data_IF_031087004057
#
_entry.id   IF_031087004057
#
_cell.length_a   1.000
_cell.length_b   1.000
_cell.length_c   1.000
_cell.angle_alpha   90.00
_cell.angle_beta   90.00
_cell.angle_gamma   90.00
#
_symmetry.space_group_name_H-M   'P 1'
#
loop_
_entity.id
_entity.type
_entity.pdbx_description
1 polymer ?
#
# COMPACT_ATOMS: atom_id res chain seq x y z
N UNK A 1 13.84 -9.14 23.30
CA UNK A 1 12.89 -10.06 22.62
C UNK A 1 11.30 -10.12 22.73
N UNK A 2 11.06 -10.23 21.60
CA UNK A 2 9.70 -9.95 20.70
C UNK A 2 8.73 -11.72 20.85
N UNK A 3 7.95 -11.77 21.57
CA UNK A 3 7.03 -12.83 20.95
C UNK A 3 5.99 -13.08 19.89
N UNK A 4 5.69 -11.71 20.01
CA UNK A 4 4.79 -11.10 18.41
C UNK A 4 5.38 -10.38 17.69
N UNK A 5 5.32 -10.56 16.29
CA UNK A 5 6.66 -9.86 15.81
C UNK A 5 5.22 -8.29 15.36
N UNK A 6 3.71 -8.42 15.56
CA UNK A 6 3.45 -6.93 15.55
C UNK A 6 3.81 -5.81 16.22
N UNK A 7 4.46 -6.15 17.51
CA UNK A 7 5.47 -5.33 18.62
C UNK A 7 5.96 -4.34 17.57
N UNK A 8 6.86 -5.17 16.68
CA UNK A 8 8.22 -4.94 16.26
C UNK A 8 8.23 -3.58 16.08
N UNK A 9 7.43 -3.16 15.43
CA UNK A 9 6.88 -1.43 14.50
C UNK A 9 6.84 -0.48 15.01
N UNK A 10 5.66 -0.62 16.38
CA UNK A 10 5.81 0.52 17.61
C UNK A 10 7.23 0.30 18.24
N UNK A 11 7.78 -0.37 18.52
CA UNK A 11 9.28 -0.76 19.15
C UNK A 11 9.90 0.42 18.45
N UNK A 12 10.19 -0.20 17.22
CA UNK A 12 11.03 0.28 16.36
C UNK A 12 11.24 2.22 16.16
N UNK A 13 9.55 2.58 15.79
CA UNK A 13 9.69 3.65 15.62
C UNK A 13 9.67 5.03 17.04
N UNK A 14 9.60 4.26 17.97
CA UNK A 14 9.94 4.56 19.34
C UNK A 14 11.83 4.60 20.02
N UNK A 15 11.89 3.58 20.06
CA UNK A 15 13.40 3.31 20.17
C UNK A 15 14.00 3.31 19.01
N UNK A 16 13.73 4.04 17.79
CA UNK A 16 14.81 4.21 16.76
C UNK A 16 15.29 5.64 16.87
N UNK A 17 14.69 7.16 17.50
CA UNK A 17 15.55 8.00 17.57
C UNK A 17 16.62 7.74 18.58
N UNK A 18 16.49 6.94 19.67
CA UNK A 18 17.12 7.10 21.07
C UNK A 18 18.21 5.70 21.08
N UNK A 19 17.80 4.50 20.32
CA UNK A 19 18.64 3.51 20.68
C UNK A 19 19.85 3.18 19.99
N UNK A 20 20.79 4.00 19.41
CA UNK A 20 21.84 4.57 18.15
C UNK A 20 21.75 3.31 17.58
N UNK A 21 22.90 2.72 17.39
CA UNK A 21 22.83 0.82 16.70
C UNK A 21 22.03 -0.08 17.49
N UNK A 22 20.99 -0.41 16.36
CA UNK A 22 20.45 -1.71 16.76
C UNK A 22 20.16 -2.69 15.42
N UNK A 23 20.06 -4.06 15.99
CA UNK A 23 20.00 -5.12 14.95
C UNK A 23 18.70 -5.89 15.11
N UNK A 24 18.09 -6.03 14.15
CA UNK A 24 16.83 -6.89 14.37
C UNK A 24 17.05 -8.16 13.56
N UNK A 25 16.52 -9.25 14.04
CA UNK A 25 16.54 -10.34 13.12
C UNK A 25 15.17 -11.47 13.67
N UNK A 26 14.04 -10.17 13.86
CA UNK A 26 13.08 -10.79 13.96
C UNK A 26 12.23 -10.89 11.76
N UNK A 27 11.18 -11.45 11.66
CA UNK A 27 10.93 -11.61 10.41
C UNK A 27 9.72 -10.83 10.49
N UNK A 28 9.45 -10.30 9.77
CA UNK A 28 8.18 -9.42 9.50
C UNK A 28 7.21 -10.06 8.42
N UNK A 29 6.10 -11.10 9.35
CA UNK A 29 5.00 -11.01 8.10
C UNK A 29 4.60 -9.88 7.00
N UNK A 30 4.91 -10.32 5.98
CA UNK A 30 4.68 -9.17 5.00
C UNK A 30 3.13 -9.02 4.81
N UNK A 31 2.20 -9.83 5.17
CA UNK A 31 0.91 -9.57 5.54
C UNK A 31 -0.01 -8.62 5.94
N UNK A 32 1.34 -8.19 6.77
CA UNK A 32 1.08 -7.36 7.82
C UNK A 32 1.06 -5.86 7.27
N UNK A 33 1.83 -5.94 6.02
CA UNK A 33 2.03 -3.94 5.53
C UNK A 33 0.99 -3.53 5.07
N UNK A 34 1.60 -2.00 4.89
CA UNK A 34 0.58 -1.48 4.11
C UNK A 34 0.42 -1.69 2.42
N UNK A 35 1.41 -2.15 2.31
CA UNK A 35 1.69 -2.64 0.60
C UNK A 35 0.54 -3.97 0.22
N UNK A 36 0.88 -4.88 1.34
CA UNK A 36 -0.30 -6.28 1.05
C UNK A 36 -1.41 -5.53 1.45
N UNK A 37 -1.75 -4.67 2.21
CA UNK A 37 -3.39 -4.22 2.12
C UNK A 37 -4.06 -3.46 0.98
N UNK A 38 -3.11 -2.52 0.89
CA UNK A 38 -2.98 -2.03 -1.41
C UNK A 38 -3.39 -3.15 -2.20
N UNK A 39 -2.48 -3.96 -1.87
CA UNK A 39 -2.97 -4.98 -2.99
C UNK A 39 -4.35 -5.18 -2.95
N UNK A 40 -4.64 -5.75 -1.64
CA UNK A 40 -5.85 -6.71 -1.08
C UNK A 40 -6.99 -5.48 -1.79
N UNK A 41 -7.05 -4.12 -1.56
CA UNK A 41 -8.01 -3.47 -1.83
C UNK A 41 -8.06 -3.19 -3.49
N UNK A 42 -6.89 -3.44 -4.09
CA UNK A 42 -6.81 -3.29 -5.77
C UNK A 42 -7.13 -4.68 -6.12
N UNK A 43 -7.22 -5.68 -5.67
CA UNK A 43 -7.83 -7.28 -5.74
C UNK A 43 -9.14 -7.02 -5.84
N UNK A 44 -9.68 -6.59 -4.88
CA UNK A 44 -11.41 -6.85 -4.30
C UNK A 44 -11.82 -5.28 -5.62
N UNK A 45 -11.06 -4.28 -5.66
CA UNK A 45 -11.98 -3.60 -6.74
C UNK A 45 -12.41 -4.32 -8.18
N UNK A 46 -10.98 -5.11 -8.65
CA UNK A 46 -11.61 -5.80 -9.48
C UNK A 46 -12.12 -7.02 -9.62
N UNK A 47 -12.93 -7.65 -8.88
CA UNK A 47 -13.32 -8.68 -8.49
C UNK A 47 -14.79 -8.51 -7.91
N UNK A 48 -15.08 -6.77 -7.85
CA UNK A 48 -15.96 -6.41 -7.86
C UNK A 48 -16.69 -5.35 -8.95
N UNK A 49 -16.02 -5.59 -9.63
CA UNK A 49 -15.95 -4.69 -11.15
C UNK A 49 -17.16 -5.21 -11.88
N UNK A 50 -17.82 -4.93 -12.65
CA UNK A 50 -18.85 -5.12 -13.78
C UNK A 50 -18.87 -4.33 -14.80
N UNK A 51 -18.36 -5.01 -15.81
CA UNK A 51 -17.86 -3.95 -17.42
C UNK A 51 -16.97 -2.95 -16.85
N UNK A 52 -16.94 -2.05 -17.52
CA UNK A 52 -16.29 -0.69 -16.87
C UNK A 52 -16.29 -0.04 -15.81
N UNK A 53 -17.47 -0.13 -14.57
CA UNK A 53 -17.69 0.02 -13.82
C UNK A 53 -17.72 -0.80 -12.16
N UNK A 54 -16.44 0.36 -11.29
CA UNK A 54 -16.49 -0.43 -9.94
C UNK A 54 -17.65 -0.05 -8.99
N UNK A 55 -17.83 -1.09 -7.78
CA UNK A 55 -18.56 -0.84 -6.87
C UNK A 55 -17.75 -0.02 -6.30
N UNK A 56 -18.76 1.37 -5.55
CA UNK A 56 -18.48 2.65 -5.13
C UNK A 56 -17.37 2.47 -3.51
N UNK A 57 -18.19 1.55 -2.54
CA UNK A 57 -17.87 1.02 -1.82
C UNK A 57 -16.04 0.90 -1.68
N UNK A 58 -15.65 -0.47 -2.94
CA UNK A 58 -13.87 -0.87 -2.68
C UNK A 58 -13.48 0.54 -3.27
N UNK A 59 -13.62 1.46 -4.45
CA UNK A 59 -13.50 2.51 -5.21
C UNK A 59 -12.94 3.34 -3.99
N UNK A 60 -13.81 3.96 -3.10
CA UNK A 60 -13.51 5.01 -2.06
C UNK A 60 -12.53 4.38 -1.04
N UNK A 61 -12.33 2.65 -0.93
CA UNK A 61 -11.24 2.10 -0.28
C UNK A 61 -10.00 1.80 -0.94
N UNK A 62 -9.80 1.64 -1.94
CA UNK A 62 -8.88 2.11 -2.83
C UNK A 62 -7.67 3.32 -2.74
N UNK A 63 -8.95 4.25 -2.82
CA UNK A 63 -8.52 5.75 -2.55
C UNK A 63 -8.10 6.26 -1.23
N UNK A 64 -8.98 5.74 -0.22
CA UNK A 64 -8.60 6.30 1.15
C UNK A 64 -7.03 5.55 1.79
N UNK A 65 -6.81 4.55 0.86
CA UNK A 65 -5.39 3.40 1.69
C UNK A 65 -4.41 4.80 1.77
N UNK A 66 -3.68 4.67 3.04
CA UNK A 66 -2.68 5.59 3.36
C UNK A 66 -1.64 5.80 2.31
N UNK A 67 -1.27 5.06 1.74
CA UNK A 67 0.01 4.91 0.73
C UNK A 67 -0.24 5.61 -0.72
N UNK A 68 -1.78 6.16 -1.07
CA UNK A 68 -2.17 6.33 -1.95
C UNK A 68 -3.17 7.92 -1.44
N UNK A 69 -3.59 7.58 -0.67
CA UNK A 69 -4.33 9.50 0.03
C UNK A 69 -2.75 10.69 0.56
N UNK A 70 -1.79 9.93 0.40
CA UNK A 70 -0.80 10.21 0.77
C UNK A 70 0.38 10.75 -0.90
N UNK A 71 0.01 10.37 -1.74
CA UNK A 71 0.86 10.56 -2.69
C UNK A 71 1.19 11.75 -3.50
N UNK A 72 2.36 12.26 -3.29
CA UNK A 72 2.84 13.77 -3.73
C UNK A 72 2.68 13.81 -5.45
N UNK A 73 1.20 13.94 -5.77
CA UNK A 73 1.38 14.06 -7.41
C UNK A 73 1.40 15.22 -7.96
N UNK A 74 1.41 16.63 -6.99
CA UNK A 74 1.73 17.64 -7.42
C UNK A 74 2.68 18.09 -6.19
N UNK A 75 3.34 19.51 -6.07
CA UNK A 75 4.16 19.82 -4.93
C UNK A 75 3.27 19.44 -3.47
N UNK A 76 2.64 19.36 -2.91
CA UNK A 76 1.63 19.05 -1.78
C UNK A 76 0.77 17.75 -2.07
N UNK A 77 0.94 17.14 -1.00
CA UNK A 77 0.26 15.82 -0.52
C UNK A 77 -1.28 16.27 0.00
N UNK A 78 -1.48 17.33 0.18
CA UNK A 78 -2.80 17.74 0.30
C UNK A 78 -3.80 17.55 -0.93
N UNK A 79 -3.39 18.00 -1.79
CA UNK A 79 -4.20 18.36 -3.43
C UNK A 79 -4.22 16.32 -3.37
N UNK A 80 -4.19 15.89 -3.36
CA UNK A 80 -4.56 14.18 -3.62
C UNK A 80 -5.79 13.51 -1.85
N UNK A 81 -5.48 14.46 -0.56
CA UNK A 81 -5.87 14.43 0.51
C UNK A 81 -7.57 14.64 0.04
N UNK A 82 -7.33 16.10 -0.53
CA UNK A 82 -8.46 16.65 -0.55
C UNK A 82 -9.62 16.21 -1.83
N UNK A 83 -9.19 15.96 -2.87
CA UNK A 83 -9.33 15.12 -3.83
C UNK A 83 -10.21 13.83 -3.18
N UNK A 84 -9.46 12.95 -2.55
CA UNK A 84 -10.18 12.25 -2.27
C UNK A 84 -11.31 12.00 -0.84
N UNK A 85 -11.21 13.13 -0.37
CA UNK A 85 -12.24 13.67 0.40
C UNK A 85 -13.19 13.62 -0.06
N UNK A 86 -12.82 14.78 -1.12
CA UNK A 86 -14.39 15.40 -2.02
C UNK A 86 -14.96 14.02 -2.79
N UNK A 87 -14.41 13.31 -3.35
CA UNK A 87 -14.65 12.23 -4.38
C UNK A 87 -15.73 11.64 -3.11
N UNK A 88 -15.01 11.01 -1.83
CA UNK A 88 -15.72 10.36 -0.97
C UNK A 88 -17.12 11.01 -0.86
N UNK A 89 -17.51 12.35 -0.15
CA UNK A 89 -17.95 13.07 0.37
C UNK A 89 -19.59 13.32 -1.03
N UNK A 90 -18.71 13.16 -2.41
CA UNK A 90 -19.67 13.28 -3.39
C UNK A 90 -20.72 11.52 -3.58
N UNK A 91 -19.57 10.79 -3.40
CA UNK A 91 -20.35 9.30 -3.32
C UNK A 91 -21.28 9.04 -2.30
N UNK A 92 -20.91 9.76 -1.02
CA UNK A 92 -21.83 9.07 0.21
C UNK A 92 -22.94 10.30 -0.22
N UNK A 93 -23.72 11.01 -1.48
CA UNK A 93 -24.08 12.10 -1.47
C UNK A 93 -24.47 13.38 -0.37
N UNK A 94 -23.51 13.50 -0.09
CA UNK A 94 -23.18 14.65 1.03
C UNK A 94 -23.43 16.11 0.11
N UNK A 95 -22.77 15.76 -1.49
CA UNK A 95 -22.43 16.98 -2.74
C UNK A 95 -23.21 16.47 -3.94
N UNK A 96 -24.43 17.54 -4.19
CA UNK A 96 -25.27 17.56 -5.29
C UNK A 96 -23.84 17.24 -6.26
N UNK A 97 -23.71 16.09 -6.80
CA UNK A 97 -22.71 16.01 -8.34
C UNK A 97 -23.71 14.73 -8.77
N UNK A 98 -23.03 14.90 -10.27
CA UNK A 98 -23.82 13.63 -11.11
C UNK A 98 -23.17 12.52 -10.84
N UNK A 99 -22.16 12.41 -9.96
CA UNK A 99 -21.79 10.87 -9.17
C UNK A 99 -22.90 10.49 -8.13
N UNK A 100 -23.57 11.15 -7.55
CA UNK A 100 -24.33 11.54 -6.07
C UNK A 100 -24.77 10.11 -5.68
N UNK A 101 -24.45 9.07 -4.96
CA UNK A 101 -25.29 7.97 -4.48
C UNK A 101 -24.89 6.93 -5.18
N UNK A 102 -24.30 6.99 -6.10
CA UNK A 102 -23.95 6.00 -7.90
C UNK A 102 -23.16 4.71 -6.78
N UNK A 103 -24.21 3.14 -6.75
CA UNK A 103 -23.86 2.24 -6.23
C UNK A 103 -22.56 2.08 -7.30
N UNK A 104 -22.21 1.98 -8.46
CA UNK A 104 -21.15 1.52 -9.31
C UNK A 104 -21.15 2.63 -9.88
N UNK A 105 -19.25 3.25 -10.25
CA UNK A 105 -18.79 4.38 -10.42
C UNK A 105 -17.92 4.01 -11.61
N UNK A 106 -17.75 4.57 -12.82
CA UNK A 106 -17.15 4.67 -13.90
C UNK A 106 -16.07 5.39 -13.51
N UNK A 107 -14.45 4.99 -14.00
CA UNK A 107 -13.77 6.11 -13.47
C UNK A 107 -13.76 7.88 -14.54
N UNK A 108 -13.94 7.18 -15.75
CA UNK A 108 -14.20 8.30 -16.58
C UNK A 108 -15.77 9.60 -15.94
N UNK A 109 -16.75 9.04 -15.41
CA UNK A 109 -17.71 10.18 -14.98
C UNK A 109 -17.17 10.77 -14.02
N UNK A 110 -15.98 10.37 -12.92
CA UNK A 110 -15.16 11.13 -11.96
C UNK A 110 -14.40 11.80 -12.27
N UNK A 111 -13.96 11.57 -13.50
CA UNK A 111 -12.58 12.41 -14.13
C UNK A 111 -13.23 13.60 -14.80
N UNK A 112 -14.98 13.16 -15.37
CA UNK A 112 -15.52 14.19 -16.27
C UNK A 112 -16.30 15.83 -14.99
N UNK A 113 -16.23 15.40 -13.79
CA UNK A 113 -17.27 15.94 -12.91
C UNK A 113 -16.66 17.14 -12.72
N UNK A 114 -16.73 18.12 -13.27
CA UNK A 114 -16.12 19.64 -13.35
C UNK A 114 -16.60 20.04 -11.81
N UNK A 115 -17.52 19.36 -11.37
CA UNK A 115 -18.08 20.37 -10.25
C UNK A 115 -17.00 19.54 -8.80
N UNK A 116 -16.84 18.61 -8.84
CA UNK A 116 -15.97 17.88 -7.95
C UNK A 116 -14.51 18.64 -7.77
N UNK A 117 -13.89 18.51 -9.31
CA UNK A 117 -12.97 19.24 -9.27
C UNK A 117 -13.08 21.02 -8.68
N UNK A 118 -13.86 21.49 -8.97
CA UNK A 118 -14.29 23.05 -8.34
C UNK A 118 -14.38 22.96 -6.88
N UNK A 119 -15.56 21.97 -6.23
CA UNK A 119 -14.81 21.75 -5.08
C UNK A 119 -13.55 21.75 -4.50
N UNK A 120 -12.68 20.71 -4.75
CA UNK A 120 -11.35 20.54 -4.39
C UNK A 120 -10.79 21.70 -4.28
N UNK A 121 -10.85 22.23 -5.40
CA UNK A 121 -9.78 23.86 -6.00
C UNK A 121 -10.01 24.82 -4.39
N UNK A 122 -11.67 25.04 -4.43
CA UNK A 122 -12.18 25.79 -3.49
C UNK A 122 -11.38 25.79 -2.14
N UNK A 123 -11.55 24.00 -1.79
CA UNK A 123 -11.01 23.72 -0.39
C UNK A 123 -9.21 23.62 -0.45
N UNK A 124 -8.65 23.62 -1.19
CA UNK A 124 -7.15 23.91 -1.41
C UNK A 124 -6.81 25.17 -0.71
N UNK A 125 -7.59 26.29 -1.70
CA UNK A 125 -7.33 27.85 -2.08
C UNK A 125 -7.84 28.24 -0.47
N UNK A 126 -8.71 27.77 0.31
CA UNK A 126 -8.31 27.99 1.88
C UNK A 126 -7.25 27.55 2.66
N UNK A 127 -6.55 26.81 1.89
CA UNK A 127 -5.41 25.53 2.26
C UNK A 127 -3.77 26.80 2.27
N UNK A 128 -4.06 28.19 1.17
CA UNK A 128 -2.90 28.53 0.43
C UNK A 128 -2.51 27.85 -0.70
N UNK A 129 -2.99 26.50 -1.04
CA UNK A 129 -2.33 26.12 -1.91
C UNK A 129 -3.45 26.01 -3.24
N UNK A 130 -2.30 26.71 -4.58
CA UNK A 130 -2.74 26.42 -6.11
C UNK A 130 -2.52 25.54 -6.78
N UNK A 131 -3.53 25.45 -7.29
CA UNK A 131 -4.08 24.00 -8.15
C UNK A 131 -4.97 24.27 -8.94
N UNK A 132 -5.18 23.85 -10.06
CA UNK A 132 -6.01 23.96 -11.14
C UNK A 132 -6.72 22.81 -11.84
N UNK A 133 -7.49 23.12 -12.35
CA UNK A 133 -8.53 21.92 -12.47
C UNK A 133 -8.23 21.13 -13.51
N UNK A 134 -6.89 20.90 -14.72
CA UNK A 134 -6.19 20.42 -15.21
C UNK A 134 -4.81 19.50 -14.61
N UNK A 135 -4.42 20.27 -13.39
CA UNK A 135 -3.66 19.89 -12.58
C UNK A 135 -4.46 18.24 -11.67
N UNK A 136 -5.54 19.01 -11.05
CA UNK A 136 -6.63 17.97 -10.13
C UNK A 136 -6.98 16.44 -11.56
N UNK A 137 -7.38 16.94 -12.28
CA UNK A 137 -7.60 15.88 -13.35
C UNK A 137 -6.63 14.65 -13.18
N UNK A 138 -5.37 15.62 -13.44
CA UNK A 138 -3.95 14.89 -14.03
C UNK A 138 -3.69 13.73 -12.60
N UNK A 139 -3.90 14.67 -11.27
CA UNK A 139 -3.66 13.45 -10.34
C UNK A 139 -4.88 12.39 -10.40
N UNK A 140 -5.88 12.89 -10.79
CA UNK A 140 -7.13 11.60 -10.42
C UNK A 140 -6.83 10.47 -11.28
N UNK A 141 -6.36 10.80 -12.47
CA UNK A 141 -6.07 10.17 -13.68
C UNK A 141 -5.13 9.20 -13.63
N UNK A 142 -3.68 9.70 -12.77
CA UNK A 142 -2.58 8.89 -12.38
C UNK A 142 -3.12 7.82 -11.46
N UNK A 143 -3.77 8.42 -10.06
CA UNK A 143 -4.25 7.01 -9.24
C UNK A 143 -5.24 6.27 -9.54
N UNK A 144 -6.20 6.60 -10.67
CA UNK A 144 -7.03 5.91 -11.70
C UNK A 144 -6.08 4.39 -12.29
N UNK A 145 -5.19 5.25 -12.85
CA UNK A 145 -4.08 4.24 -14.03
C UNK A 145 -3.33 3.13 -12.63
N UNK A 146 -2.73 3.58 -11.77
CA UNK A 146 -2.09 2.75 -10.95
C UNK A 146 -3.04 1.69 -9.82
N UNK A 147 -4.50 2.29 -9.58
CA UNK A 147 -5.30 1.65 -8.54
C UNK A 147 -6.04 0.95 -9.60
N UNK A 148 -6.61 1.04 -10.58
CA UNK A 148 -7.49 0.46 -11.48
C UNK A 148 -7.49 0.42 -13.01
N UNK A 149 -6.74 0.55 -13.82
CA UNK A 149 -6.29 0.61 -15.07
C UNK A 149 -5.68 -0.42 -15.28
N UNK A 150 -4.34 -0.05 -14.74
CA UNK A 150 -3.53 -1.44 -14.68
C UNK A 150 -3.69 -3.09 -14.88
N UNK A 151 -4.51 -3.00 -13.82
CA UNK A 151 -5.27 -4.06 -13.64
C UNK A 151 -6.60 -4.40 -14.50
N UNK A 152 -6.83 -4.22 -14.96
CA UNK A 152 -7.88 -4.64 -16.29
C UNK A 152 -7.97 -5.99 -17.15
N UNK A 153 -6.72 -5.71 -17.83
CA UNK A 153 -6.64 -6.73 -18.96
C UNK A 153 -5.35 -7.42 -18.38
N UNK A 154 -5.53 -7.98 -17.34
CA UNK A 154 -3.71 -8.81 -17.56
C UNK A 154 -4.64 -10.29 -17.76
N UNK A 155 -3.82 -10.81 -18.22
CA UNK A 155 -3.87 -12.55 -19.27
C UNK A 155 -2.75 -12.93 -18.92
N UNK A 156 -1.56 -12.73 -18.49
CA UNK A 156 -0.16 -13.08 -18.30
C UNK A 156 0.26 -13.28 -17.00
N UNK A 157 1.30 -13.70 -16.15
CA UNK A 157 1.70 -13.63 -15.13
C UNK A 157 3.12 -12.30 -15.46
N UNK A 158 3.25 -12.04 -17.11
CA UNK A 158 4.00 -11.15 -17.73
C UNK A 158 3.40 -9.74 -17.33
N UNK A 159 2.36 -9.74 -17.93
CA UNK A 159 1.36 -8.60 -17.75
C UNK A 159 0.99 -7.91 -16.29
N UNK A 160 1.08 -9.03 -15.27
CA UNK A 160 1.08 -8.70 -13.69
C UNK A 160 2.31 -8.07 -13.35
N UNK A 161 3.32 -8.44 -13.70
CA UNK A 161 4.69 -8.47 -13.05
C UNK A 161 4.86 -6.63 -13.49
N UNK A 162 4.74 -6.38 -15.21
CA UNK A 162 4.65 -4.96 -15.59
C UNK A 162 3.97 -4.11 -14.78
N UNK A 163 2.36 -4.10 -14.96
CA UNK A 163 2.10 -3.53 -13.88
C UNK A 163 2.15 -3.59 -12.13
N UNK A 164 2.72 -4.47 -11.62
CA UNK A 164 2.96 -4.51 -10.48
C UNK A 164 4.25 -3.32 -10.48
N UNK A 165 4.84 -3.77 -10.91
CA UNK A 165 6.92 -2.62 -11.40
C UNK A 165 5.93 -1.27 -11.32
N UNK A 166 4.72 -1.23 -12.70
CA UNK A 166 4.79 -0.04 -12.70
C UNK A 166 3.84 0.89 -11.42
N UNK A 167 3.50 -0.24 -10.51
CA UNK A 167 2.57 0.06 -9.14
C UNK A 167 3.91 0.98 -8.31
N UNK A 168 4.95 -0.38 -8.05
CA UNK A 168 6.07 -0.45 -6.90
C UNK A 168 6.88 1.19 -7.38
N UNK A 169 7.11 1.15 -9.06
CA UNK A 169 7.79 2.08 -8.96
C UNK A 169 7.36 3.79 -9.24
N UNK A 170 5.58 3.71 -9.02
CA UNK A 170 4.86 4.63 -8.75
C UNK A 170 4.64 4.98 -7.11
N UNK A 171 4.87 4.17 -6.39
CA UNK A 171 5.04 4.24 -4.86
C UNK A 171 6.57 5.03 -4.08
N UNK A 172 7.36 4.29 -5.02
CA UNK A 172 8.63 4.77 -4.24
C UNK A 172 9.18 6.06 -4.94
N UNK A 173 8.73 6.62 -5.96
CA UNK A 173 9.08 8.25 -6.27
C UNK A 173 8.07 9.30 -5.97
N UNK A 174 6.75 8.61 -5.29
CA UNK A 174 5.70 9.77 -4.92
C UNK A 174 4.97 9.34 -3.88
N UNK A 175 5.28 8.07 -3.19
CA UNK A 175 4.68 8.04 -1.87
C UNK A 175 5.84 8.45 -0.51
N UNK A 176 5.44 8.44 0.55
CA UNK A 176 6.47 8.40 1.92
C UNK A 176 7.05 7.02 2.01
N UNK A 177 6.75 5.95 1.19
CA UNK A 177 7.17 4.79 1.41
C UNK A 177 9.34 4.69 1.72
N UNK A 178 9.54 5.77 1.10
CA UNK A 178 11.08 5.65 1.14
C UNK A 178 11.84 6.18 2.54
N UNK A 179 10.87 6.96 3.08
CA UNK A 179 10.94 7.95 4.67
C UNK A 179 11.41 6.91 5.93
N UNK A 180 10.72 5.10 5.46
CA UNK A 180 10.20 4.22 6.07
C UNK A 180 11.48 3.23 5.95
N UNK A 181 12.55 3.01 6.64
CA UNK A 181 13.62 1.79 6.37
C UNK A 181 12.79 0.27 6.17
N UNK A 182 12.10 0.27 6.90
CA UNK A 182 11.43 -1.09 6.76
C UNK A 182 10.20 -1.06 5.59
N UNK A 183 9.78 -0.04 4.61
CA UNK A 183 8.93 -0.20 3.77
C UNK A 183 9.78 -0.21 2.56
N UNK A 184 11.06 -0.11 2.66
CA UNK A 184 12.11 0.12 1.60
C UNK A 184 12.49 -1.80 1.64
N UNK A 185 12.53 -2.44 2.79
CA UNK A 185 12.74 -3.99 2.91
C UNK A 185 11.40 -4.36 2.34
N UNK A 186 10.19 -4.31 2.44
CA UNK A 186 9.19 -5.19 2.17
C UNK A 186 9.07 -4.53 0.52
N UNK A 187 9.56 -3.28 -0.15
CA UNK A 187 9.54 -3.14 -0.96
C UNK A 187 10.76 -3.57 -1.71
N UNK A 188 11.87 -4.01 -2.03
CA UNK A 188 13.08 -4.77 -1.98
C UNK A 188 12.53 -6.21 -2.35
N UNK A 189 11.68 -6.71 -1.01
CA UNK A 189 10.93 -7.79 -1.62
C UNK A 189 10.13 -8.28 -2.23
N UNK A 190 8.87 -7.15 -2.54
CA UNK A 190 7.75 -6.72 -3.55
C UNK A 190 8.54 -6.74 -5.30
N UNK A 191 9.79 -6.20 -5.08
CA UNK A 191 10.26 -5.98 -6.34
C UNK A 191 11.10 -7.55 -6.66
N UNK A 192 11.33 -8.31 -5.57
CA UNK A 192 12.43 -9.68 -5.67
C UNK A 192 11.00 -10.89 -5.98
N UNK A 193 9.58 -10.37 -5.18
CA UNK A 193 8.29 -11.36 -6.18
C UNK A 193 8.42 -11.25 -7.31
N UNK A 194 7.99 -9.83 -8.29
CA UNK A 194 7.67 -9.06 -9.37
C UNK A 194 9.14 -9.77 -10.20
N UNK A 195 10.15 -10.17 -10.04
CA UNK A 195 11.22 -10.51 -11.12
C UNK A 195 10.79 -12.12 -11.15
N UNK A 196 10.45 -12.63 -10.14
CA UNK A 196 10.31 -14.37 -9.80
C UNK A 196 9.31 -14.60 -10.74
N UNK A 197 8.12 -13.50 -11.10
CA UNK A 197 6.71 -13.67 -11.30
C UNK A 197 6.97 -13.57 -13.06
N UNK A 198 7.98 -12.87 -13.46
CA UNK A 198 8.14 -12.30 -15.07
C UNK A 198 9.49 -13.51 -15.55
N UNK A 199 10.08 -14.15 -14.39
CA UNK A 199 11.48 -14.87 -15.20
C UNK A 199 10.96 -15.96 -14.86
N UNK A 200 9.39 -16.80 -14.59
CA UNK A 200 8.68 -17.99 -14.32
C UNK A 200 8.48 -18.64 -16.02
N UNK A 201 8.71 -20.26 -16.15
CA UNK A 201 8.71 -20.40 -17.91
C UNK A 201 7.53 -20.31 -18.25
N UNK A 202 6.69 -20.42 -17.76
CA UNK A 202 5.03 -20.09 -18.61
C UNK A 202 4.77 -18.35 -17.72
N UNK A 203 5.89 -17.60 -18.08
CA UNK A 203 4.82 -15.97 -17.63
C UNK A 203 4.46 -15.56 -18.79
N UNK A 204 4.53 -15.85 -20.03
CA UNK A 204 3.86 -15.15 -20.92
C UNK A 204 2.54 -15.88 -21.65
N UNK A 205 2.32 -17.30 -20.90
CA UNK A 205 0.91 -18.38 -20.73
C UNK A 205 0.08 -17.25 -20.50
N UNK A 206 -1.17 -17.54 -20.99
CA UNK A 206 -2.61 -17.29 -20.80
C UNK A 206 -2.96 -18.05 -18.94
N UNK A 207 -3.66 -17.06 -18.86
CA UNK A 207 -4.14 -17.46 -17.47
C UNK A 207 -5.19 -16.98 -17.30
N UNK A 208 -6.24 -17.08 -16.67
CA UNK A 208 -7.70 -16.30 -15.79
C UNK A 208 -6.89 -15.13 -14.48
N UNK A 209 -7.03 -13.92 -14.53
CA UNK A 209 -6.64 -13.42 -14.20
C UNK A 209 -6.79 -13.27 -12.39
N UNK A 210 -7.67 -14.33 -12.52
CA UNK A 210 -8.66 -14.35 -10.75
C UNK A 210 -7.29 -15.59 -10.15
N UNK A 211 -6.95 -16.61 -11.07
CA UNK A 211 -6.11 -17.36 -10.78
C UNK A 211 -4.74 -16.91 -10.38
N UNK A 212 -4.15 -15.50 -11.54
CA UNK A 212 -2.63 -14.67 -11.30
C UNK A 212 -2.92 -13.97 -9.83
N UNK A 213 -3.99 -13.31 -9.50
CA UNK A 213 -4.35 -12.53 -8.06
C UNK A 213 -4.20 -13.47 -7.37
N UNK A 214 -4.87 -14.76 -7.27
CA UNK A 214 -4.91 -16.04 -5.67
C UNK A 214 -3.59 -16.08 -5.84
N UNK A 215 -2.92 -16.82 -6.63
CA UNK A 215 -1.14 -16.68 -6.48
C UNK A 215 -0.14 -15.85 -6.17
N UNK A 216 -0.90 -14.77 -6.09
CA UNK A 216 0.11 -13.75 -5.64
C UNK A 216 -0.60 -13.72 -4.27
N UNK A 217 -1.55 -13.36 -3.61
CA UNK A 217 -2.34 -13.31 -3.00
C UNK A 217 -1.38 -14.20 -1.75
N UNK A 218 -1.82 -15.84 -1.83
CA UNK A 218 -1.10 -16.71 -1.56
C UNK A 218 0.47 -16.71 -1.69
N UNK A 219 1.33 -16.24 -2.23
CA UNK A 219 2.26 -15.59 -2.22
C UNK A 219 2.80 -14.71 -0.91
N UNK A 220 2.08 -13.47 -1.00
CA UNK A 220 2.34 -12.54 -0.41
C UNK A 220 1.97 -13.18 0.86
N UNK A 221 1.07 -13.42 1.58
CA UNK A 221 -0.07 -14.05 2.66
C UNK A 221 1.50 -15.15 3.42
N UNK A 222 1.98 -16.27 2.82
CA UNK A 222 3.60 -16.70 3.30
C UNK A 222 4.85 -16.24 3.51
N UNK A 223 4.36 -15.06 3.09
CA UNK A 223 6.14 -14.43 2.78
C UNK A 223 6.60 -13.84 3.99
N UNK A 224 7.97 -13.85 4.46
CA UNK A 224 8.56 -13.06 5.73
C UNK A 224 9.72 -12.53 4.95
N UNK A 225 9.43 -11.15 5.59
CA UNK A 225 10.73 -10.13 5.53
C UNK A 225 11.25 -10.19 6.22
N UNK A 226 12.89 -10.28 5.72
CA UNK A 226 13.85 -10.57 7.23
C UNK A 226 14.45 -9.83 7.21
N UNK A 227 14.48 -8.55 8.29
CA UNK A 227 15.77 -7.76 8.75
C UNK A 227 17.02 -8.07 8.93
N UNK A 228 17.98 -7.87 8.13
CA UNK A 228 19.45 -8.24 8.73
C UNK A 228 19.81 -6.58 9.10
N UNK A 229 20.40 -6.88 10.23
CA UNK A 229 21.14 -5.59 11.05
C UNK A 229 22.55 -6.79 10.79
N UNK A 230 23.57 -5.81 11.53
CA UNK A 230 25.22 -6.69 11.87
C UNK A 230 25.08 -7.41 12.92
N UNK A 231 25.22 -8.60 13.28
CA UNK A 231 24.84 -9.83 14.11
C UNK A 231 25.42 -9.71 15.42
N UNK A 232 26.16 -8.58 16.03
CA UNK A 232 27.30 -8.64 16.86
C UNK A 232 27.26 -7.43 17.33
N UNK A 233 26.35 -6.04 17.25
CA UNK A 233 26.33 -4.55 17.56
C UNK A 233 25.31 -3.91 18.05
N UNK A 234 25.41 -3.13 19.00
CA UNK A 234 24.31 -2.70 19.54
C UNK A 234 23.27 -3.36 20.17
N UNK A 235 21.94 -2.59 19.98
CA UNK A 235 20.91 -3.57 20.50
C UNK A 235 20.31 -4.45 19.76
N UNK A 236 20.14 -5.89 20.15
CA UNK A 236 19.48 -7.11 19.87
C UNK A 236 18.20 -7.23 19.86
N UNK A 237 17.39 -7.65 18.68
CA UNK A 237 15.56 -7.13 18.69
C UNK A 237 15.47 -8.68 18.03
N UNK A 238 15.29 -9.63 18.89
CA UNK A 238 15.11 -10.92 18.30
C UNK A 238 13.25 -11.41 18.87
N UNK A 239 13.15 -12.36 17.77
CA UNK A 239 12.34 -12.85 18.63
C UNK A 239 12.26 -14.29 19.20
N UNK A 240 11.71 -14.85 19.89
CA UNK A 240 11.93 -16.25 20.94
C UNK A 240 12.12 -17.61 20.11
N UNK A 241 12.09 -17.62 18.63
CA UNK A 241 12.69 -18.79 18.02
C UNK A 241 14.20 -18.61 17.53
N UNK A 242 14.55 -16.66 17.65
CA UNK A 242 15.65 -16.47 17.44
C UNK A 242 16.87 -16.30 18.37
N UNK A 243 15.99 -16.65 19.44
CA UNK A 243 16.99 -16.37 20.91
C UNK A 243 17.68 -18.02 20.90
N UNK A 244 16.90 -18.98 20.32
CA UNK A 244 18.15 -20.39 20.82
C UNK A 244 19.50 -20.58 20.91
N UNK A 245 20.14 -20.51 21.89
CA UNK A 245 21.26 -21.24 21.82
C UNK A 245 21.72 -19.48 21.97
N UNK A 246 21.76 -18.36 22.74
CA UNK A 246 22.11 -17.70 22.29
C UNK A 246 22.51 -16.79 24.11
N UNK A 247 23.32 -16.14 24.23
CA UNK A 247 23.35 -15.48 25.68
C UNK A 247 23.35 -14.16 25.52
N UNK A 248 22.82 -13.57 26.59
CA UNK A 248 23.10 -12.19 26.80
C UNK A 248 23.05 -11.64 27.83
N UNK A 249 23.57 -10.61 28.98
CA UNK A 249 24.19 -10.16 29.88
C UNK A 249 22.81 -9.55 31.03
N UNK A 250 21.82 -8.51 29.76
CA UNK A 250 20.47 -8.44 30.37
C UNK A 250 19.55 -8.50 28.75
N UNK A 251 18.18 -9.33 29.69
CA UNK A 251 17.06 -9.65 28.66
C UNK A 251 15.92 -8.51 29.05
N UNK A 252 15.31 -8.20 28.33
CA UNK A 252 14.02 -7.60 27.93
C UNK A 252 12.62 -8.35 27.43
N UNK A 253 11.94 -9.23 27.85
CA UNK A 253 11.14 -9.91 26.86
C UNK A 253 9.66 -8.91 27.16
N UNK A 254 9.45 -8.57 26.10
CA UNK A 254 8.08 -7.68 25.74
C UNK A 254 6.88 -8.39 25.26
N UNK A 255 5.64 -7.65 25.69
CA UNK A 255 4.35 -8.66 25.69
C UNK A 255 4.22 -10.15 26.06
N UNK A 256 4.80 -10.28 27.43
CA UNK A 256 4.55 -11.47 28.27
C UNK A 256 3.52 -11.75 28.92
N UNK A 257 2.39 -11.76 27.67
CA UNK A 257 0.85 -11.95 28.12
C UNK A 257 0.63 -13.45 28.21
N UNK A 258 -0.42 -14.21 29.29
CA UNK A 258 -0.34 -15.58 28.98
C UNK A 258 -1.11 -16.17 27.89
N UNK A 259 -1.24 -15.08 26.78
CA UNK A 259 -1.41 -15.73 25.20
C UNK A 259 -0.44 -15.59 24.46
N UNK A 260 0.67 -15.36 24.99
CA UNK A 260 2.09 -15.43 23.64
C UNK A 260 2.80 -15.89 24.98
N UNK A 261 2.92 -15.86 26.05
CA UNK A 261 4.24 -16.84 26.88
C UNK A 261 3.49 -17.43 27.80
N UNK A 262 3.67 -18.71 27.92
CA UNK A 262 3.19 -19.94 28.62
C UNK A 262 2.02 -19.22 29.45
#
# INVERSE_FOLDING_TARGET
ILPDPDSMIPLLSEIGSSAGEFNVSLGYPLKRSLLYSLFEIIVQAQKTRKGREYYAKDYIAALSQPLIKNLKVLSDYSATRVLVHKIEEALLGMQNTPISGNLFVKLEDVENDDTLFQLAIETLEHMDIKASVPEMKSVLKQIHLILFALWQDITSFHDFALSLETLLDTLVRKSLVGSYPMNLKIMEKLYEIRDELENISFSQEDFAKEDIFKIFQETLENEIVSFSGSPLKGLQILGMFETRSLNFENVIIMDGNESQLP
#
